data_IF_319352967023
#
_entry.id   IF_319352967023
#
_cell.length_a   1.000
_cell.length_b   1.000
_cell.length_c   1.000
_cell.angle_alpha   90.00
_cell.angle_beta   90.00
_cell.angle_gamma   90.00
#
_symmetry.space_group_name_H-M   'P 1'
#
loop_
_entity.id
_entity.type
_entity.pdbx_description
1 polymer ?
#
# COMPACT_ATOMS: atom_id res chain seq x y z
N UNK A 1 7.11 8.75 -12.70
CA UNK A 1 5.70 8.67 -12.57
C UNK A 1 4.76 9.34 -11.61
N UNK A 2 4.02 10.04 -11.81
CA UNK A 2 3.26 10.68 -10.93
C UNK A 2 2.43 9.52 -9.78
N UNK A 3 2.30 9.86 -8.42
CA UNK A 3 1.81 8.66 -8.13
C UNK A 3 0.25 9.46 -7.56
N UNK A 4 -0.49 8.60 -8.39
CA UNK A 4 -2.06 8.84 -8.84
C UNK A 4 -2.64 8.68 -7.31
N UNK A 5 -2.89 9.71 -6.85
CA UNK A 5 -4.05 9.44 -5.60
C UNK A 5 -5.92 9.19 -5.66
N UNK A 6 -6.01 9.45 -7.10
CA UNK A 6 -7.00 9.13 -7.13
C UNK A 6 -7.56 8.05 -7.69
N UNK A 7 -6.42 7.31 -8.52
CA UNK A 7 -6.71 6.22 -8.84
C UNK A 7 -6.81 5.05 -7.84
N UNK A 8 -6.14 5.28 -6.31
CA UNK A 8 -5.51 4.80 -5.39
C UNK A 8 -7.19 4.98 -4.56
N UNK A 9 -7.40 6.21 -4.37
CA UNK A 9 -8.99 6.35 -3.65
C UNK A 9 -10.05 5.74 -3.93
N UNK A 10 -10.26 5.36 -5.29
CA UNK A 10 -11.26 4.77 -6.19
C UNK A 10 -10.77 3.66 -5.70
N UNK A 11 -9.69 2.78 -5.83
CA UNK A 11 -9.82 1.55 -5.19
C UNK A 11 -9.82 0.98 -3.66
N UNK A 12 -9.37 1.93 -2.30
CA UNK A 12 -9.67 2.04 -1.91
C UNK A 12 -11.41 2.44 -0.66
N UNK A 13 -12.39 2.03 -1.55
CA UNK A 13 -13.37 2.37 -1.28
C UNK A 13 -14.01 1.68 -0.49
N UNK A 14 -13.54 0.74 -0.10
CA UNK A 14 -13.95 -0.26 1.31
C UNK A 14 -13.22 0.28 2.86
N UNK A 15 -12.20 1.10 2.32
CA UNK A 15 -11.69 1.76 3.24
C UNK A 15 -12.20 2.30 4.61
N UNK A 16 -12.29 2.17 5.97
CA UNK A 16 -12.70 3.04 6.70
C UNK A 16 -12.38 4.45 6.55
N UNK A 17 -10.89 4.64 6.47
CA UNK A 17 -10.13 5.61 6.44
C UNK A 17 -9.28 5.85 5.22
N UNK A 18 -9.97 6.09 4.16
CA UNK A 18 -9.11 6.20 2.97
C UNK A 18 -8.42 7.05 2.44
N UNK A 19 -8.88 8.27 2.93
CA UNK A 19 -7.80 9.68 2.71
C UNK A 19 -6.62 9.81 3.80
N UNK A 20 -6.86 9.13 4.67
CA UNK A 20 -5.21 8.91 5.60
C UNK A 20 -4.45 7.93 5.10
N UNK A 21 -5.22 6.51 4.62
CA UNK A 21 -4.40 5.84 3.72
C UNK A 21 -3.87 6.53 2.98
N UNK A 22 -4.39 7.11 1.75
CA UNK A 22 -3.82 7.81 0.82
C UNK A 22 -2.84 8.82 0.73
N UNK A 23 -2.75 9.67 2.40
CA UNK A 23 -1.93 10.84 2.70
C UNK A 23 -0.29 9.55 3.13
N UNK A 24 -0.92 8.35 4.10
CA UNK A 24 0.57 7.71 4.44
C UNK A 24 0.99 7.39 3.22
N UNK A 25 0.29 6.49 2.29
CA UNK A 25 1.28 5.74 1.06
C UNK A 25 1.65 6.92 0.18
N UNK A 26 1.36 7.99 -0.18
CA UNK A 26 2.24 8.95 -0.68
C UNK A 26 3.45 9.96 -0.52
N UNK A 27 3.44 9.79 1.17
CA UNK A 27 4.39 9.78 2.20
C UNK A 27 5.47 8.36 1.80
N UNK A 28 5.18 7.41 1.55
CA UNK A 28 6.21 6.40 1.68
C UNK A 28 6.68 6.32 0.14
N UNK A 29 5.63 6.95 -0.61
CA UNK A 29 6.13 6.86 -2.14
C UNK A 29 7.55 7.79 -2.14
N UNK A 30 7.58 8.88 -1.35
CA UNK A 30 8.26 10.17 -1.34
C UNK A 30 9.61 9.44 -0.79
N UNK A 31 9.83 8.81 0.18
CA UNK A 31 10.85 8.09 0.57
C UNK A 31 11.46 6.46 -0.01
N UNK A 32 10.61 6.08 -0.58
CA UNK A 32 10.65 5.02 -1.54
C UNK A 32 9.94 4.71 -3.13
N UNK A 33 10.22 5.50 -4.17
CA UNK A 33 9.79 5.51 -5.18
C UNK A 33 9.58 4.22 -5.87
N UNK A 34 10.45 2.93 -5.56
CA UNK A 34 10.55 1.73 -6.12
C UNK A 34 9.22 1.01 -6.14
N UNK A 35 8.92 1.19 -4.94
CA UNK A 35 7.75 0.47 -4.01
C UNK A 35 6.44 0.28 -5.19
N UNK A 36 5.91 -0.50 -4.88
CA UNK A 36 4.71 -1.18 -5.98
C UNK A 36 3.39 -0.78 -5.09
N UNK A 37 2.42 -0.67 -5.11
CA UNK A 37 1.05 -1.32 -5.01
C UNK A 37 0.69 -1.85 -5.30
N UNK A 38 -0.33 -2.64 -5.18
CA UNK A 38 -1.37 -3.45 -5.79
C UNK A 38 -2.83 -4.28 -4.98
N UNK A 39 -3.71 -4.54 -5.07
CA UNK A 39 -4.88 -4.91 -4.62
C UNK A 39 -4.67 -6.73 -4.37
N UNK A 40 -4.47 -7.08 -3.73
CA UNK A 40 -3.93 -8.68 -3.32
C UNK A 40 -5.44 -9.09 -2.88
N UNK A 41 -5.49 -10.39 -2.58
CA UNK A 41 -6.38 -11.14 -1.82
C UNK A 41 -5.50 -11.82 -0.72
N UNK A 42 -5.83 -11.50 0.85
CA UNK A 42 -5.31 -11.46 1.51
C UNK A 42 -6.54 -13.08 2.23
N UNK A 43 -5.85 -13.82 2.85
CA UNK A 43 -6.66 -15.03 3.31
C UNK A 43 -6.46 -14.71 5.21
N UNK A 44 -7.73 -14.26 5.66
CA UNK A 44 -7.37 -14.33 7.51
C UNK A 44 -7.40 -15.74 7.67
N UNK A 45 -7.26 -15.35 9.39
CA UNK A 45 -7.66 -16.57 10.46
C UNK A 45 -8.13 -17.54 10.97
N UNK A 46 -9.13 -16.79 10.27
CA UNK A 46 -10.72 -17.59 9.54
C UNK A 46 -11.06 -17.77 8.96
N UNK A 47 -10.08 -18.13 7.53
CA UNK A 47 -10.08 -18.44 6.29
C UNK A 47 -10.87 -17.36 5.58
N UNK A 48 -11.31 -16.08 5.94
CA UNK A 48 -12.40 -15.45 4.94
C UNK A 48 -11.29 -14.59 4.01
N UNK A 49 -11.56 -14.30 3.04
CA UNK A 49 -10.64 -13.87 2.15
C UNK A 49 -11.64 -12.07 1.88
N UNK A 50 -10.12 -11.15 1.73
CA UNK A 50 -10.87 -9.83 1.05
C UNK A 50 -9.47 -9.47 0.73
N UNK A 51 -9.96 -8.45 -0.41
CA UNK A 51 -8.89 -7.82 -1.67
C UNK A 51 -8.55 -6.25 -0.50
N UNK A 52 -7.21 -6.35 -0.23
CA UNK A 52 -6.44 -5.37 0.43
C UNK A 52 -5.27 -4.92 -0.61
N UNK A 53 -4.88 -3.66 -0.10
CA UNK A 53 -3.92 -3.01 -0.64
C UNK A 53 -2.42 -3.72 -0.07
N UNK A 54 -1.86 -3.89 -0.60
CA UNK A 54 -0.49 -4.49 -0.19
C UNK A 54 0.92 -3.67 -1.12
N UNK A 55 2.17 -3.36 -0.31
CA UNK A 55 3.12 -2.82 -0.87
C UNK A 55 4.17 -4.18 -0.93
N UNK A 56 5.00 -3.93 -2.38
CA UNK A 56 6.03 -4.89 -2.26
C UNK A 56 6.62 -3.94 -3.13
N UNK A 57 8.36 -4.12 -2.35
CA UNK A 57 9.65 -3.32 -2.32
C UNK A 57 10.50 -4.09 -1.30
N UNK A 58 11.77 -3.38 -1.69
CA UNK A 58 12.93 -3.14 -0.75
C UNK A 58 12.98 -2.13 -0.16
N UNK A 59 13.27 -2.74 1.09
CA UNK A 59 13.57 -1.17 2.23
C UNK A 59 15.31 -1.77 2.14
N UNK A 60 16.32 -0.27 2.11
CA UNK A 60 17.41 -0.47 2.56
C UNK A 60 17.76 -1.13 3.90
N UNK A 61 18.53 -1.94 3.99
CA UNK A 61 18.80 -2.17 5.74
C UNK A 61 20.06 -2.19 6.06
N UNK A 62 20.82 -1.36 6.98
CA UNK A 62 22.21 -1.01 7.45
C UNK A 62 22.38 -2.53 7.61
N UNK A 63 23.21 -3.68 7.48
CA UNK A 63 23.61 -4.44 8.04
C UNK A 63 25.68 -4.23 8.59
N UNK A 64 25.63 -4.58 9.91
CA UNK A 64 26.60 -4.43 10.39
C UNK A 64 27.15 -5.44 10.79
N UNK A 65 28.23 -6.24 10.41
CA UNK A 65 28.40 -7.80 10.20
C UNK A 65 29.98 -7.78 11.80
#
# INVERSE_FOLDING_TARGET
MEFDCEGLRRLLGKYKFRDLTVEELRNVNVFFPHFKYSMDTYVFKDSSQKDLLNFTGTIPVMYQA
#
